data_IF_235658642270
#
_entry.id   IF_235658642270
#
_cell.length_a   1.000
_cell.length_b   1.000
_cell.length_c   1.000
_cell.angle_alpha   90.00
_cell.angle_beta   90.00
_cell.angle_gamma   90.00
#
_symmetry.space_group_name_H-M   'P 1'
#
loop_
_entity.id
_entity.type
_entity.pdbx_description
1 polymer ?
#
# COMPACT_ATOMS: atom_id res chain seq x y z
N UNK A 1 -52.04 15.93 -32.36
CA UNK A 1 -50.76 16.63 -32.47
C UNK A 1 -50.29 16.02 -31.82
N UNK A 2 -48.79 15.02 -32.21
CA UNK A 2 -48.19 14.23 -31.50
C UNK A 2 -47.00 15.54 -29.95
N UNK A 3 -47.28 14.81 -28.68
CA UNK A 3 -46.41 15.27 -27.84
C UNK A 3 -45.78 14.68 -28.12
N UNK A 4 -43.82 14.63 -27.99
CA UNK A 4 -42.64 13.99 -28.23
C UNK A 4 -42.25 13.88 -26.80
N UNK A 5 -42.37 12.79 -25.92
CA UNK A 5 -41.91 12.39 -25.03
C UNK A 5 -39.90 12.43 -25.16
N UNK A 6 -39.53 13.31 -24.74
CA UNK A 6 -37.84 13.24 -24.61
C UNK A 6 -37.31 12.20 -23.40
N UNK A 7 -37.08 11.26 -23.80
CA UNK A 7 -36.42 10.09 -23.23
C UNK A 7 -34.88 10.86 -22.71
N UNK A 8 -34.36 10.83 -21.55
CA UNK A 8 -33.72 11.50 -21.43
C UNK A 8 -32.68 9.84 -20.87
N UNK A 9 -31.51 9.77 -21.68
CA UNK A 9 -30.87 8.91 -22.01
C UNK A 9 -29.71 9.32 -20.61
N UNK A 10 -30.25 8.88 -19.33
CA UNK A 10 -28.51 9.05 -18.32
C UNK A 10 -28.15 7.63 -18.74
N UNK A 11 -27.30 8.49 -19.30
CA UNK A 11 -25.25 7.36 -19.69
C UNK A 11 -25.23 7.53 -18.42
N UNK A 12 -25.29 6.25 -18.08
CA UNK A 12 -24.14 5.56 -16.77
C UNK A 12 -23.21 4.88 -17.56
N UNK A 13 -22.31 6.31 -17.42
CA UNK A 13 -20.60 5.89 -17.51
C UNK A 13 -20.35 4.85 -16.54
N UNK A 14 -19.96 3.67 -16.07
CA UNK A 14 -19.43 2.96 -15.27
C UNK A 14 -18.79 3.93 -14.74
N UNK A 15 -18.69 4.56 -13.43
CA UNK A 15 -17.65 5.06 -12.68
C UNK A 15 -16.57 3.38 -12.48
N UNK A 16 -15.74 3.66 -13.56
CA UNK A 16 -14.61 3.14 -13.26
C UNK A 16 -13.86 3.13 -12.08
N UNK A 17 -14.80 1.91 -10.99
CA UNK A 17 -13.89 2.27 -9.50
C UNK A 17 -12.82 1.67 -10.08
N UNK A 18 -11.43 1.83 -10.03
CA UNK A 18 -10.30 1.22 -10.58
C UNK A 18 -10.74 0.57 -9.33
N UNK A 19 -10.64 -0.61 -9.12
CA UNK A 19 -10.46 -1.53 -8.14
C UNK A 19 -9.12 -1.75 -7.57
N UNK A 20 -8.38 -1.52 -6.87
CA UNK A 20 -7.33 -1.62 -6.73
C UNK A 20 -6.19 -3.06 -6.20
N UNK A 21 -5.33 -2.91 -7.42
CA UNK A 21 -5.01 -4.67 -7.75
C UNK A 21 -3.64 -4.98 -6.69
N UNK A 22 -4.84 -5.41 -5.45
CA UNK A 22 -3.99 -5.71 -4.49
C UNK A 22 -3.42 -7.54 -4.45
N UNK A 23 -2.16 -7.69 -4.28
CA UNK A 23 -1.70 -9.09 -4.72
C UNK A 23 -1.37 -9.53 -3.11
N UNK A 24 -1.44 -10.81 -3.17
CA UNK A 24 -1.08 -11.51 -1.82
C UNK A 24 0.15 -11.64 -1.91
N UNK A 25 1.14 -10.88 -1.02
CA UNK A 25 2.42 -11.28 -1.02
C UNK A 25 3.06 -12.50 0.40
N UNK A 26 2.08 -13.01 1.10
CA UNK A 26 2.28 -13.73 2.08
C UNK A 26 1.64 -13.94 3.38
N UNK A 27 1.46 -14.27 3.97
CA UNK A 27 0.89 -14.32 5.86
C UNK A 27 2.00 -14.70 6.60
N UNK A 28 1.29 -14.52 8.18
CA UNK A 28 2.29 -14.49 9.12
C UNK A 28 0.78 -15.76 10.04
N UNK A 29 1.27 -15.71 11.11
CA UNK A 29 -0.09 -16.45 12.17
C UNK A 29 -0.76 -15.52 12.51
N UNK A 30 -0.59 -14.14 12.31
CA UNK A 30 -1.00 -12.55 12.80
C UNK A 30 -1.96 -12.05 11.70
N UNK A 31 -1.62 -11.56 10.26
CA UNK A 31 -1.62 -11.04 9.73
C UNK A 31 -1.56 -11.41 7.79
N UNK A 32 -1.97 -11.11 7.18
CA UNK A 32 -2.06 -11.36 5.38
C UNK A 32 -0.85 -9.56 5.06
N UNK A 33 -0.08 -9.54 4.47
CA UNK A 33 0.31 -8.98 3.58
C UNK A 33 -0.08 -8.83 1.85
N UNK A 34 -0.38 -7.72 1.34
CA UNK A 34 -0.82 -7.36 0.12
C UNK A 34 -0.09 -6.21 -0.37
N UNK A 35 0.24 -6.25 -1.34
CA UNK A 35 0.40 -4.92 -2.17
C UNK A 35 -0.08 -4.16 -3.46
N UNK A 36 -0.62 -3.25 -3.45
CA UNK A 36 -1.35 -2.54 -4.43
C UNK A 36 -0.43 -2.19 -5.43
N UNK A 37 -0.13 -3.16 -6.53
CA UNK A 37 0.55 -2.98 -7.86
C UNK A 37 0.40 -2.07 -8.80
N UNK A 38 -0.58 -1.14 -8.72
CA UNK A 38 -0.60 -0.29 -9.49
C UNK A 38 -0.32 0.91 -8.78
N UNK A 39 0.36 0.73 -7.75
CA UNK A 39 0.78 2.43 -7.08
C UNK A 39 2.22 2.17 -6.85
N UNK A 40 3.00 0.83 -7.32
CA UNK A 40 4.26 0.59 -7.66
C UNK A 40 4.76 1.73 -8.39
N UNK A 41 5.95 2.80 -8.03
CA UNK A 41 6.29 4.01 -8.63
C UNK A 41 8.14 3.41 -8.31
N UNK A 42 8.58 4.13 -9.43
CA UNK A 42 10.29 4.05 -9.62
C UNK A 42 10.79 5.37 -8.96
N UNK A 43 11.38 5.95 -8.36
CA UNK A 43 11.86 7.67 -8.10
C UNK A 43 13.42 7.19 -7.76
N UNK A 44 13.58 8.54 -7.56
CA UNK A 44 15.50 8.48 -7.33
C UNK A 44 15.33 9.04 -6.32
N UNK A 45 16.97 8.49 -5.75
CA UNK A 45 17.19 9.45 -4.47
C UNK A 45 18.39 10.89 -4.72
N UNK A 46 18.11 11.26 -3.88
CA UNK A 46 18.85 13.07 -4.34
C UNK A 46 20.25 12.93 -3.97
N UNK A 47 20.84 11.66 -3.30
CA UNK A 47 22.36 11.51 -3.29
C UNK A 47 22.42 10.21 -4.74
N UNK A 48 21.60 10.07 -5.47
CA UNK A 48 21.69 9.01 -6.39
C UNK A 48 21.60 7.58 -6.50
N UNK A 49 21.20 7.40 -7.41
CA UNK A 49 20.83 6.26 -7.27
C UNK A 49 18.80 5.92 -7.54
N UNK A 50 18.29 4.80 -7.41
CA UNK A 50 17.09 4.53 -7.07
C UNK A 50 16.22 3.59 -6.13
N UNK A 51 14.77 4.06 -5.83
CA UNK A 51 14.08 3.09 -5.04
C UNK A 51 12.32 3.39 -5.20
N UNK A 52 12.07 2.36 -4.53
CA UNK A 52 10.59 2.02 -5.08
C UNK A 52 9.66 2.33 -4.16
N UNK A 53 8.33 2.88 -4.87
CA UNK A 53 7.54 3.43 -3.51
C UNK A 53 6.27 2.08 -3.95
N UNK A 54 5.07 1.84 -2.66
CA UNK A 54 4.24 1.58 -2.83
C UNK A 54 3.15 1.43 -1.82
N UNK A 55 1.96 0.75 -2.28
CA UNK A 55 0.91 1.14 -0.85
C UNK A 55 0.86 -0.46 -0.89
N UNK A 56 1.01 -0.76 0.92
CA UNK A 56 1.04 -2.20 1.11
C UNK A 56 -0.24 -2.26 2.18
N UNK A 57 -1.29 -3.32 2.50
CA UNK A 57 -1.99 -3.66 3.01
C UNK A 57 -1.58 -4.85 3.91
N UNK A 58 -1.94 -4.60 5.58
CA UNK A 58 -1.88 -5.75 6.21
C UNK A 58 -3.65 -6.01 6.39
N UNK A 59 -3.90 -7.64 6.61
CA UNK A 59 -5.09 -7.47 7.02
C UNK A 59 -4.83 -8.59 8.03
N UNK A 60 -5.32 -7.80 9.38
CA UNK A 60 -5.08 -9.17 10.72
C UNK A 60 -6.13 -9.91 10.98
N UNK A 61 -6.27 -11.07 11.45
CA UNK A 61 -6.91 -12.23 11.53
C UNK A 61 -7.95 -11.72 12.98
N UNK A 62 -7.10 -11.09 14.02
CA UNK A 62 -7.97 -10.58 14.78
C UNK A 62 -7.26 -9.73 15.17
N UNK A 63 -8.55 -8.50 15.99
CA UNK A 63 -8.78 -6.89 16.43
C UNK A 63 -6.96 -6.42 16.81
N UNK A 64 -6.94 -5.42 16.39
CA UNK A 64 -5.74 -4.65 17.14
C UNK A 64 -6.13 -3.60 18.00
N UNK A 65 -5.76 -3.36 18.73
CA UNK A 65 -5.79 -2.31 20.03
C UNK A 65 -4.81 -1.22 19.59
N UNK A 66 -5.20 0.27 19.43
CA UNK A 66 -4.16 1.38 19.81
C UNK A 66 -4.47 1.73 21.02
N UNK A 67 -3.47 2.41 21.52
CA UNK A 67 -3.24 3.37 23.00
C UNK A 67 -4.60 4.07 23.06
N UNK A 68 -5.46 4.85 22.82
CA UNK A 68 -6.56 5.35 22.76
C UNK A 68 -7.76 4.52 22.55
N UNK A 69 -7.61 2.72 22.75
CA UNK A 69 -8.52 2.14 22.52
C UNK A 69 -9.38 2.03 22.03
N UNK A 70 -9.25 2.50 20.27
CA UNK A 70 -9.98 2.15 18.98
C UNK A 70 -9.33 0.86 18.87
N UNK A 71 -10.04 -0.31 18.42
CA UNK A 71 -9.91 -1.69 17.64
C UNK A 71 -9.57 -0.96 15.89
N UNK A 72 -8.81 -1.92 15.53
CA UNK A 72 -7.98 -2.04 14.09
C UNK A 72 -8.30 -3.51 13.41
N UNK A 73 -8.57 -3.75 11.92
CA UNK A 73 -8.23 -5.16 11.67
C UNK A 73 -7.59 -5.00 10.22
N UNK A 74 -7.43 -3.93 9.64
CA UNK A 74 -6.24 -3.54 8.62
C UNK A 74 -5.52 -2.30 9.03
N UNK A 75 -4.06 -2.34 8.11
CA UNK A 75 -3.56 -0.79 7.92
C UNK A 75 -3.30 -1.12 6.20
N UNK A 76 -2.65 0.20 6.16
CA UNK A 76 -2.48 0.72 4.38
C UNK A 76 -1.06 1.44 4.92
N UNK A 77 0.19 1.08 4.16
CA UNK A 77 1.43 1.75 4.62
C UNK A 77 2.14 2.50 2.94
N UNK A 78 2.45 3.27 3.62
CA UNK A 78 3.30 3.89 1.70
C UNK A 78 4.49 3.57 2.46
N UNK A 79 4.82 2.30 1.45
CA UNK A 79 6.57 1.88 1.77
C UNK A 79 7.11 1.97 0.65
N UNK A 80 8.78 1.88 1.23
CA UNK A 80 9.87 2.48 0.24
C UNK A 80 10.55 1.05 0.10
N UNK A 81 11.28 1.17 -0.82
CA UNK A 81 12.37 -0.05 -0.95
C UNK A 81 13.28 -0.13 -1.94
N UNK A 82 14.46 0.01 -1.54
CA UNK A 82 16.00 -0.01 -2.05
C UNK A 82 16.25 -1.33 -2.60
N UNK A 83 16.43 -1.69 -3.74
CA UNK A 83 16.57 -3.02 -4.69
C UNK A 83 17.50 -3.36 -4.57
N UNK A 84 18.85 -2.41 -4.67
CA UNK A 84 20.14 -2.28 -4.56
C UNK A 84 20.71 -2.94 -3.11
N UNK A 85 20.56 -1.83 -2.47
CA UNK A 85 20.66 -2.09 -0.90
C UNK A 85 19.92 -3.42 -0.21
N UNK A 86 19.02 -3.93 -0.79
CA UNK A 86 17.51 -4.52 0.08
C UNK A 86 17.72 -3.92 0.93
N UNK A 87 17.02 -3.18 1.01
CA UNK A 87 16.48 -2.45 2.00
C UNK A 87 15.13 -1.84 2.16
N UNK A 88 13.90 -1.23 3.04
CA UNK A 88 13.33 -0.94 2.88
C UNK A 88 12.56 0.26 4.13
N UNK A 89 11.56 0.96 3.77
CA UNK A 89 10.97 1.49 4.96
C UNK A 89 9.40 1.99 4.90
N UNK A 90 8.73 2.86 5.34
CA UNK A 90 7.56 3.57 5.51
C UNK A 90 7.37 4.74 5.98
N UNK A 91 6.66 5.60 5.13
CA UNK A 91 6.20 7.20 5.85
C UNK A 91 5.01 7.15 6.43
N UNK A 92 3.94 6.43 5.94
CA UNK A 92 2.43 6.88 6.10
C UNK A 92 1.82 5.70 6.75
N UNK A 93 0.91 5.65 7.77
CA UNK A 93 0.21 4.05 7.72
C UNK A 93 -1.24 4.96 8.30
N UNK A 94 -2.17 4.24 7.79
CA UNK A 94 -4.13 4.43 8.26
C UNK A 94 -3.95 2.87 8.21
N UNK A 95 -5.31 2.79 9.83
CA UNK A 95 -5.57 2.01 10.61
C UNK A 95 -7.28 1.72 10.55
N UNK A 96 -7.40 0.70 9.99
CA UNK A 96 -9.04 0.72 10.12
C UNK A 96 -9.57 -0.16 10.05
N UNK A 97 -10.75 -0.05 10.86
CA UNK A 97 -11.76 -0.74 11.73
C UNK A 97 -12.67 -2.16 10.70
N UNK A 98 -13.27 -2.89 10.92
CA UNK A 98 -13.66 -3.88 10.80
C UNK A 98 -14.88 -3.74 9.54
N UNK A 99 -15.52 -2.39 9.68
CA UNK A 99 -16.23 -1.69 8.40
C UNK A 99 -15.20 -0.57 7.52
N UNK A 100 -13.91 -0.76 7.56
CA UNK A 100 -13.31 -0.17 6.92
C UNK A 100 -12.95 1.45 6.57
N UNK A 101 -14.07 1.50 7.95
CA UNK A 101 -13.15 3.36 8.67
C UNK A 101 -11.94 3.38 8.62
N UNK A 102 -11.27 5.00 8.49
CA UNK A 102 -10.33 5.00 9.05
C UNK A 102 -10.76 5.48 10.37
N UNK A 103 -10.14 4.45 11.54
CA UNK A 103 -9.91 4.76 13.22
C UNK A 103 -8.65 5.81 13.72
N UNK A 104 -7.66 6.15 12.78
CA UNK A 104 -6.45 6.67 13.24
C UNK A 104 -5.54 7.02 11.86
N UNK A 105 -4.68 7.31 12.02
CA UNK A 105 -3.11 7.14 11.05
C UNK A 105 -2.25 8.24 11.64
N UNK A 106 -0.69 7.70 11.65
CA UNK A 106 0.30 8.49 11.65
C UNK A 106 1.19 8.43 10.77
N UNK A 107 2.32 9.58 10.40
CA UNK A 107 2.78 10.28 9.18
C UNK A 107 4.36 10.10 9.96
N UNK A 108 5.74 9.60 9.65
CA UNK A 108 6.88 9.27 9.96
C UNK A 108 7.58 10.18 8.68
N UNK A 109 8.88 10.81 9.07
CA UNK A 109 9.91 10.91 7.89
C UNK A 109 10.75 9.75 7.68
N UNK A 110 10.28 9.62 6.16
CA UNK A 110 11.86 8.48 5.99
C UNK A 110 12.50 9.50 4.58
N UNK A 111 14.03 9.29 4.93
CA UNK A 111 15.20 10.29 3.91
C UNK A 111 14.65 9.89 2.50
N UNK A 112 15.07 10.40 1.88
CA UNK A 112 15.16 10.11 0.20
C UNK A 112 16.06 10.68 -0.44
N UNK A 113 17.19 11.08 0.57
CA UNK A 113 18.72 10.92 -0.14
C UNK A 113 19.24 9.78 -0.23
N UNK A 114 19.34 8.86 0.79
CA UNK A 114 19.82 7.91 0.76
C UNK A 114 19.04 6.72 1.49
N UNK A 115 18.96 5.33 1.23
CA UNK A 115 18.40 4.47 2.37
C UNK A 115 19.61 4.01 3.44
N UNK A 116 20.45 4.57 3.52
CA UNK A 116 21.30 4.06 4.88
C UNK A 116 21.11 3.82 6.08
N UNK A 117 19.72 4.56 6.70
CA UNK A 117 19.08 4.00 7.60
C UNK A 117 17.91 3.44 7.30
N UNK A 118 17.87 3.03 6.19
CA UNK A 118 16.57 1.92 6.30
C UNK A 118 17.11 0.73 6.93
N UNK A 119 15.66 -0.17 6.79
CA UNK A 119 15.72 -1.34 7.32
C UNK A 119 16.48 -2.26 6.45
N UNK A 120 17.05 -3.49 6.74
CA UNK A 120 17.13 -4.07 6.08
C UNK A 120 16.07 -5.59 5.36
N UNK A 121 15.90 -6.17 4.28
CA UNK A 121 15.12 -7.24 4.32
C UNK A 121 15.88 -8.48 5.36
N UNK A 122 15.27 -9.25 5.54
CA UNK A 122 15.61 -10.27 6.42
C UNK A 122 15.34 -11.67 5.33
N UNK A 123 16.17 -12.55 5.37
CA UNK A 123 15.66 -13.75 4.21
C UNK A 123 14.68 -14.41 4.66
N UNK A 124 14.27 -15.49 4.40
CA UNK A 124 13.16 -16.18 4.41
C UNK A 124 12.02 -15.66 5.33
N UNK A 125 11.80 -14.09 5.14
CA UNK A 125 11.01 -13.63 5.91
C UNK A 125 9.35 -13.05 5.11
N UNK A 126 8.11 -12.84 5.12
CA UNK A 126 7.23 -11.95 4.00
C UNK A 126 7.72 -10.31 4.10
N UNK A 127 8.79 -9.55 4.93
CA UNK A 127 9.42 -8.71 4.51
C UNK A 127 10.27 -8.55 3.59
N UNK A 128 11.09 -9.84 3.32
CA UNK A 128 12.00 -9.97 1.90
C UNK A 128 11.01 -10.35 0.90
N UNK A 129 9.84 -11.03 1.09
CA UNK A 129 8.75 -10.92 -0.19
C UNK A 129 8.11 -9.89 -0.59
N UNK A 130 8.10 -8.95 0.00
CA UNK A 130 7.24 -7.49 -0.31
C UNK A 130 8.12 -6.94 -1.11
N UNK A 131 9.70 -7.19 -0.58
CA UNK A 131 10.63 -6.37 -1.36
C UNK A 131 11.45 -7.07 -2.57
N UNK A 132 11.29 -7.80 -3.03
CA UNK A 132 11.27 -8.73 -3.78
C UNK A 132 10.13 -8.53 -4.89
N UNK A 133 8.83 -8.66 -4.44
CA UNK A 133 7.94 -8.39 -5.76
C UNK A 133 7.96 -6.74 -5.94
N UNK A 134 8.12 -5.75 -4.99
CA UNK A 134 7.67 -4.39 -5.62
C UNK A 134 8.97 -4.51 -6.58
N UNK A 135 10.55 -4.46 -6.17
CA UNK A 135 11.78 -4.58 -7.10
C UNK A 135 11.70 -5.37 -8.55
N UNK A 136 10.84 -6.56 -8.42
CA UNK A 136 10.96 -7.16 -9.50
C UNK A 136 9.13 -6.65 -10.61
N UNK A 137 9.07 -5.50 -10.29
CA UNK A 137 7.85 -4.62 -10.89
C UNK A 137 8.66 -3.41 -11.58
N UNK A 138 9.42 -3.01 -10.67
CA UNK A 138 10.33 -2.06 -11.11
C UNK A 138 11.01 -2.19 -12.58
N UNK A 139 10.90 -0.77 -13.84
CA UNK A 139 10.83 -0.89 -14.40
C UNK A 139 10.08 -1.25 -15.87
N UNK A 140 8.49 -1.77 -14.99
CA UNK A 140 7.51 -2.02 -16.33
C UNK A 140 6.95 -0.70 -16.41
#
# INVERSE_FOLDING_TARGET
>A
MKKLLIATLIALSPLSVHATNWVDIGSTSNFIYHIDRDSIQTHYFTGGGTYITAWVKRDYHQAQELSNGKKYWQTRAFSYYDCVARKSDFDYVIYYDKQSNSVDSFKRYVSTHSSKDWTRAVPDTVGEGKLDYACSQAGR
#
